data_IF_730103923613
#
_entry.id   IF_730103923613
#
_cell.length_a   1.000
_cell.length_b   1.000
_cell.length_c   1.000
_cell.angle_alpha   90.00
_cell.angle_beta   90.00
_cell.angle_gamma   90.00
#
_symmetry.space_group_name_H-M   'P 1'
#
loop_
_entity.id
_entity.type
_entity.pdbx_description
1 polymer ?
#
# COMPACT_ATOMS: atom_id res chain seq x y z
N UNK A 1 20.88 28.89 8.25
CA UNK A 1 20.85 28.01 9.24
C UNK A 1 20.07 26.56 9.21
N UNK A 2 20.60 25.69 8.90
CA UNK A 2 20.09 24.63 9.22
C UNK A 2 18.95 24.15 10.72
N UNK A 3 17.88 24.33 9.61
CA UNK A 3 17.04 24.14 10.97
C UNK A 3 16.25 22.66 11.53
N UNK A 4 17.24 21.38 11.34
CA UNK A 4 17.32 20.02 11.74
C UNK A 4 16.35 19.34 10.41
N UNK A 5 15.29 20.53 9.82
CA UNK A 5 14.28 19.57 8.91
C UNK A 5 14.86 18.84 7.90
N UNK A 6 14.34 17.93 7.69
CA UNK A 6 14.50 17.09 5.90
C UNK A 6 13.82 17.62 5.21
N UNK A 7 12.72 18.09 5.65
CA UNK A 7 12.09 18.42 4.39
C UNK A 7 11.21 19.45 5.27
N UNK A 8 10.75 20.59 4.25
CA UNK A 8 9.95 21.85 4.82
C UNK A 8 8.89 21.75 4.11
N UNK A 9 7.80 22.21 4.09
CA UNK A 9 6.42 22.08 3.00
C UNK A 9 5.68 23.28 3.60
N UNK A 10 5.78 24.33 3.45
CA UNK A 10 4.84 25.37 3.49
C UNK A 10 3.87 25.90 2.18
N UNK A 11 2.12 25.73 2.69
CA UNK A 11 1.21 26.22 1.71
C UNK A 11 1.17 25.62 0.15
N UNK A 12 1.72 23.90 0.34
CA UNK A 12 1.61 23.25 -1.07
C UNK A 12 0.65 23.20 -1.62
N UNK A 13 0.60 23.47 -2.49
CA UNK A 13 -0.56 23.42 -3.41
C UNK A 13 -0.55 23.15 -5.34
N UNK A 14 -1.51 22.10 -5.80
CA UNK A 14 -1.24 21.74 -7.27
C UNK A 14 -2.72 21.75 -7.81
N UNK A 15 -3.27 21.68 -8.92
CA UNK A 15 -3.69 21.78 -9.64
C UNK A 15 -3.56 20.89 -11.02
N UNK A 16 -4.50 20.12 -10.91
CA UNK A 16 -4.49 19.38 -12.60
C UNK A 16 -6.00 20.24 -13.58
N UNK A 17 -5.66 20.84 -14.48
CA UNK A 17 -6.91 21.81 -14.85
C UNK A 17 -7.52 22.17 -13.49
N UNK A 18 -9.02 22.18 -13.28
CA UNK A 18 -9.87 22.13 -12.22
C UNK A 18 -9.70 21.54 -10.89
N UNK A 19 -9.69 20.70 -11.11
CA UNK A 19 -9.23 19.52 -9.96
C UNK A 19 -8.07 19.95 -9.36
N UNK A 20 -8.10 20.49 -8.03
CA UNK A 20 -7.45 20.91 -7.28
C UNK A 20 -7.06 19.47 -6.40
N UNK A 21 -6.00 18.50 -6.60
CA UNK A 21 -5.12 17.60 -6.14
C UNK A 21 -4.64 17.58 -4.62
N UNK A 22 -4.50 18.91 -4.38
CA UNK A 22 -3.14 19.20 -3.46
C UNK A 22 -3.84 20.50 -2.93
N UNK A 23 -3.77 20.45 -1.78
CA UNK A 23 -4.88 21.96 -0.95
C UNK A 23 -3.99 22.19 -0.31
N UNK A 24 -3.05 23.73 -0.07
CA UNK A 24 -2.26 24.04 0.42
C UNK A 24 -1.63 23.32 2.20
N UNK A 25 -1.28 22.36 1.51
CA UNK A 25 -0.84 21.44 2.86
C UNK A 25 0.48 21.65 3.30
N UNK A 26 0.85 22.23 4.65
CA UNK A 26 1.99 22.55 4.85
C UNK A 26 2.44 21.30 6.33
N UNK A 27 3.41 21.22 6.08
CA UNK A 27 4.21 19.76 7.26
C UNK A 27 5.29 19.81 7.28
N UNK A 28 6.64 18.89 8.05
CA UNK A 28 7.77 19.33 8.12
C UNK A 28 8.28 17.64 8.67
N UNK A 29 9.53 16.95 8.22
CA UNK A 29 9.89 16.10 8.34
C UNK A 29 11.33 16.28 8.88
N UNK A 30 12.01 15.52 10.19
CA UNK A 30 12.77 15.42 10.61
C UNK A 30 14.09 14.53 9.81
N UNK A 31 15.21 15.31 10.24
CA UNK A 31 16.48 14.70 9.75
C UNK A 31 16.49 12.81 10.52
N UNK A 32 16.72 11.91 9.03
CA UNK A 32 16.93 10.30 10.39
C UNK A 32 15.23 9.89 10.80
N UNK A 33 14.27 10.48 10.20
CA UNK A 33 12.59 10.24 10.45
C UNK A 33 12.39 9.56 9.48
N UNK A 34 11.76 8.55 9.78
CA UNK A 34 10.87 7.48 9.07
C UNK A 34 9.48 8.25 9.08
N UNK A 35 9.20 8.71 8.15
CA UNK A 35 7.89 9.88 8.04
C UNK A 35 6.89 8.73 6.90
N UNK A 36 5.89 8.60 7.71
CA UNK A 36 4.76 7.97 6.83
C UNK A 36 3.75 9.18 6.01
N UNK A 37 3.46 8.75 4.72
CA UNK A 37 2.10 10.00 4.08
C UNK A 37 0.80 8.94 3.78
N UNK A 38 0.12 9.03 4.80
CA UNK A 38 -0.81 8.16 4.69
C UNK A 38 -2.36 8.86 3.98
N UNK A 39 -3.08 7.70 3.09
CA UNK A 39 -4.38 7.98 2.67
C UNK A 39 -4.75 7.32 1.78
N UNK A 40 -5.99 7.54 1.44
CA UNK A 40 -7.00 6.55 0.28
C UNK A 40 -6.08 7.11 -1.50
N UNK A 41 -6.60 5.99 -2.27
CA UNK A 41 -5.98 6.13 -3.72
C UNK A 41 -6.73 7.67 -4.01
N UNK A 42 -6.07 8.67 -4.91
CA UNK A 42 -6.29 9.52 -5.57
C UNK A 42 -6.46 10.83 -4.52
N UNK A 43 -6.29 10.61 -3.20
CA UNK A 43 -5.65 11.88 -2.20
C UNK A 43 -4.69 12.43 -2.35
N UNK A 44 -4.10 12.51 -2.99
CA UNK A 44 -2.92 13.41 -3.47
C UNK A 44 -1.33 13.39 -2.82
N UNK A 45 -1.55 11.67 -2.65
CA UNK A 45 -0.05 11.34 -2.20
C UNK A 45 0.86 11.37 -2.88
N UNK A 46 1.06 10.63 -4.34
CA UNK A 46 1.94 10.69 -5.44
C UNK A 46 2.24 12.04 -5.79
N UNK A 47 1.32 12.83 -6.16
CA UNK A 47 1.31 13.89 -6.62
C UNK A 47 2.10 15.02 -5.81
N UNK A 48 2.05 14.53 -4.33
CA UNK A 48 2.93 15.19 -3.39
C UNK A 48 4.18 14.64 -3.07
N UNK A 49 4.56 13.48 -3.46
CA UNK A 49 5.85 12.84 -3.77
C UNK A 49 6.56 13.49 -4.84
N UNK A 50 5.53 13.78 -6.00
CA UNK A 50 6.30 13.99 -7.17
C UNK A 50 6.85 15.36 -7.27
N UNK A 51 6.01 16.53 -6.21
CA UNK A 51 6.16 17.62 -6.28
C UNK A 51 7.40 17.86 -5.14
N UNK A 52 7.87 17.35 -4.10
CA UNK A 52 8.96 17.35 -3.32
C UNK A 52 10.03 16.71 -4.07
N UNK A 53 10.00 15.83 -4.66
CA UNK A 53 11.11 15.10 -5.65
C UNK A 53 11.34 16.42 -7.25
N UNK A 54 10.35 17.19 -7.00
CA UNK A 54 10.57 17.99 -8.35
C UNK A 54 10.13 17.31 -9.86
N UNK A 55 9.65 16.54 -10.09
CA UNK A 55 9.30 15.87 -10.94
C UNK A 55 8.01 16.58 -11.59
N UNK A 56 7.57 17.28 -10.91
CA UNK A 56 6.28 17.94 -11.47
C UNK A 56 6.98 19.39 -10.81
N UNK A 57 5.91 20.52 -11.66
CA UNK A 57 6.09 21.72 -10.37
C UNK A 57 4.79 21.94 -9.84
N UNK A 58 4.58 22.50 -8.64
CA UNK A 58 3.65 23.13 -8.04
C UNK A 58 2.95 24.60 -8.66
N UNK A 59 1.91 24.01 -8.06
CA UNK A 59 1.19 25.87 -8.59
C UNK A 59 0.99 27.04 -7.56
N UNK A 60 1.69 26.76 -6.20
CA UNK A 60 2.01 27.33 -4.91
C UNK A 60 2.57 27.07 -4.12
N UNK A 61 3.12 27.48 -2.93
CA UNK A 61 3.72 27.05 -1.77
C UNK A 61 5.02 27.13 -1.65
N UNK A 62 5.91 26.84 -0.76
CA UNK A 62 7.11 26.31 -0.78
C UNK A 62 8.08 24.67 -0.53
N UNK A 63 9.22 24.32 -1.35
CA UNK A 63 9.76 23.29 -0.67
C UNK A 63 10.51 23.08 -0.64
N UNK A 64 11.64 22.75 0.51
CA UNK A 64 12.78 22.33 0.57
C UNK A 64 13.13 21.11 1.19
N UNK A 65 14.44 20.35 0.64
CA UNK A 65 14.46 19.33 0.49
C UNK A 65 15.91 19.56 1.42
N UNK A 66 16.59 18.54 2.59
CA UNK A 66 17.60 18.63 2.77
C UNK A 66 18.43 20.47 2.67
N UNK A 67 17.21 21.03 3.21
CA UNK A 67 17.69 22.41 3.01
C UNK A 67 17.36 23.30 1.76
N UNK A 68 17.63 22.38 0.56
CA UNK A 68 17.88 23.00 -0.81
C UNK A 68 16.44 23.05 -1.64
N UNK A 69 15.55 24.24 -2.09
CA UNK A 69 14.99 24.13 -3.40
C UNK A 69 14.31 22.58 -3.76
N UNK A 70 13.35 21.99 -3.69
CA UNK A 70 12.87 21.22 -4.15
C UNK A 70 12.64 21.37 -6.16
N UNK A 71 13.54 20.25 -6.43
CA UNK A 71 13.87 19.68 -7.78
C UNK A 71 15.14 20.81 -8.22
N UNK A 72 15.94 21.21 -7.19
CA UNK A 72 17.30 21.86 -7.69
C UNK A 72 18.15 20.60 -7.60
N UNK A 73 19.47 20.47 -8.54
CA UNK A 73 20.39 19.49 -8.69
C UNK A 73 20.78 19.20 -7.20
N UNK A 74 21.07 19.86 -6.36
CA UNK A 74 21.43 19.72 -5.20
C UNK A 74 19.92 18.93 -4.61
N UNK A 75 19.30 18.87 -4.29
CA UNK A 75 18.27 18.43 -3.52
C UNK A 75 17.93 17.28 -4.37
N UNK A 76 18.60 17.08 -5.60
CA UNK A 76 18.01 15.69 -6.36
C UNK A 76 18.87 15.13 -6.07
N UNK A 77 20.48 15.44 -5.71
CA UNK A 77 21.97 14.54 -5.66
C UNK A 77 21.77 13.85 -4.37
N UNK A 78 21.11 14.41 -3.39
CA UNK A 78 20.44 13.96 -2.15
C UNK A 78 19.85 12.94 -1.93
N UNK A 79 18.71 13.04 -2.74
CA UNK A 79 17.40 12.32 -2.79
C UNK A 79 17.65 11.04 -3.44
N UNK A 80 17.19 10.14 -2.99
CA UNK A 80 16.65 8.44 -3.70
C UNK A 80 15.22 8.78 -3.58
N UNK A 81 14.75 8.07 -4.99
CA UNK A 81 13.21 8.05 -5.87
C UNK A 81 13.15 6.64 -6.33
N UNK A 82 11.59 6.31 -5.12
CA UNK A 82 11.57 4.96 -5.91
C UNK A 82 10.03 5.27 -5.90
N UNK A 83 9.52 5.00 -7.59
CA UNK A 83 8.21 5.75 -7.83
C UNK A 83 7.33 4.17 -7.62
N UNK A 84 5.98 4.26 -7.17
CA UNK A 84 5.28 3.72 -7.19
C UNK A 84 5.20 2.14 -8.52
N UNK A 85 5.26 2.63 -9.88
CA UNK A 85 5.19 1.70 -10.80
C UNK A 85 6.89 1.88 -11.28
N UNK A 86 7.72 0.48 -11.05
CA UNK A 86 8.77 -0.05 -11.36
C UNK A 86 9.23 0.77 -12.52
N UNK A 87 10.10 1.47 -12.25
CA UNK A 87 11.13 2.22 -13.67
C UNK A 87 11.86 1.82 -14.00
N UNK A 88 12.93 0.83 -13.69
CA UNK A 88 13.81 -0.46 -14.10
C UNK A 88 13.37 -0.33 -15.48
N UNK A 89 14.71 0.05 -16.46
CA UNK A 89 14.58 -0.35 -17.94
C UNK A 89 14.81 -1.71 -17.97
N UNK A 90 13.99 -2.22 -18.67
CA UNK A 90 13.57 -3.80 -18.56
C UNK A 90 14.45 -4.75 -19.69
N UNK A 91 14.99 -3.53 -20.59
CA UNK A 91 16.06 -4.82 -21.87
C UNK A 91 17.33 -4.07 -21.06
N UNK A 92 17.63 -3.98 -19.91
CA UNK A 92 19.00 -3.75 -19.52
C UNK A 92 19.07 -5.05 -18.31
N UNK A 93 20.26 -5.70 -18.23
CA UNK A 93 20.86 -5.84 -17.39
C UNK A 93 20.41 -5.09 -15.47
N UNK A 94 20.17 -6.29 -14.39
CA UNK A 94 20.42 -5.37 -13.17
C UNK A 94 21.35 -4.22 -13.11
N UNK A 95 22.84 -5.17 -13.35
CA UNK A 95 24.02 -4.55 -13.36
C UNK A 95 24.04 -3.18 -14.34
N UNK A 96 23.49 -3.25 -15.58
CA UNK A 96 23.51 -2.41 -16.59
C UNK A 96 22.42 -1.12 -16.23
N UNK A 97 21.41 -1.42 -15.39
CA UNK A 97 20.61 -0.64 -14.62
C UNK A 97 21.17 0.56 -13.75
N UNK A 98 22.09 -0.54 -12.68
CA UNK A 98 23.05 0.50 -11.98
C UNK A 98 24.08 1.41 -12.19
N UNK A 99 24.91 0.81 -13.39
CA UNK A 99 25.67 1.30 -14.34
C UNK A 99 24.74 2.55 -14.92
N UNK A 100 24.09 2.86 -15.73
CA UNK A 100 23.50 4.07 -15.95
C UNK A 100 22.75 5.04 -14.89
N UNK A 101 22.67 4.52 -13.71
CA UNK A 101 22.12 5.48 -12.77
C UNK A 101 23.56 6.48 -12.38
N UNK A 102 24.76 4.95 -12.25
CA UNK A 102 26.04 5.58 -11.90
C UNK A 102 26.43 6.95 -12.56
N UNK A 103 26.26 6.58 -14.00
CA UNK A 103 26.40 7.97 -15.15
C UNK A 103 25.70 8.84 -14.61
N UNK A 104 24.24 8.36 -14.81
CA UNK A 104 23.43 9.84 -14.57
C UNK A 104 23.84 10.95 -13.12
N UNK A 105 24.39 10.00 -12.07
CA UNK A 105 24.75 10.83 -11.27
C UNK A 105 26.23 10.94 -10.84
N UNK A 106 26.98 11.12 -12.02
CA UNK A 106 28.23 10.99 -12.16
C UNK A 106 29.15 10.46 -11.00
N UNK A 107 28.79 9.57 -10.49
CA UNK A 107 29.43 8.96 -9.60
C UNK A 107 30.91 8.43 -10.33
N UNK A 108 32.04 8.57 -9.46
CA UNK A 108 33.19 7.60 -9.84
C UNK A 108 33.28 5.88 -10.15
N UNK A 109 33.74 5.50 -11.45
CA UNK A 109 33.21 4.66 -12.06
C UNK A 109 33.69 3.18 -10.82
N UNK A 110 35.28 3.06 -10.59
CA UNK A 110 35.04 2.06 -9.30
C UNK A 110 34.16 2.39 -7.97
N UNK A 111 34.05 3.32 -7.45
CA UNK A 111 33.01 3.32 -6.19
C UNK A 111 31.70 3.26 -7.00
N UNK A 112 31.12 3.11 -7.72
CA UNK A 112 29.38 2.91 -8.69
C UNK A 112 29.62 1.30 -8.34
N UNK A 113 30.81 0.42 -9.47
CA UNK A 113 30.81 -0.97 -9.23
C UNK A 113 30.84 -1.11 -7.82
N UNK A 114 31.59 -1.17 -6.92
CA UNK A 114 31.60 -1.21 -5.77
C UNK A 114 30.59 -1.21 -4.90
N UNK A 115 29.64 -0.12 -5.01
CA UNK A 115 28.17 -0.38 -4.19
C UNK A 115 27.29 -0.67 -5.10
N UNK A 116 27.33 -0.65 -6.27
CA UNK A 116 26.41 -1.90 -6.97
C UNK A 116 26.59 -2.95 -6.82
N UNK A 117 27.65 -3.51 -6.35
CA UNK A 117 27.82 -5.20 -6.07
C UNK A 117 27.11 -5.48 -4.58
N UNK A 118 27.47 -4.38 -3.70
CA UNK A 118 27.01 -4.34 -2.19
C UNK A 118 25.92 -4.53 -2.37
N UNK A 119 25.05 -3.54 -2.84
CA UNK A 119 23.63 -3.46 -2.83
C UNK A 119 22.84 -4.42 -3.45
N UNK A 120 23.00 -4.98 -4.54
CA UNK A 120 22.36 -6.24 -5.38
C UNK A 120 22.78 -7.87 -4.47
N UNK A 121 23.67 -7.36 -3.58
CA UNK A 121 24.52 -8.70 -2.43
C UNK A 121 23.23 -8.40 -1.76
N UNK A 122 23.58 -7.31 -1.35
CA UNK A 122 22.26 -7.25 0.07
C UNK A 122 20.94 -7.03 -0.21
N UNK A 123 20.26 -6.82 -1.34
CA UNK A 123 18.54 -7.17 -2.20
C UNK A 123 18.54 -8.54 -2.33
N UNK A 124 19.38 -9.64 -2.51
CA UNK A 124 19.52 -10.48 -3.02
C UNK A 124 19.08 -11.03 -4.61
N UNK A 125 19.70 -10.40 -5.25
CA UNK A 125 19.93 -9.92 -6.80
C UNK A 125 21.32 -10.24 -7.12
N UNK A 126 22.50 -10.36 -6.63
CA UNK A 126 23.66 -10.60 -7.37
C UNK A 126 23.84 -11.81 -7.69
N UNK A 127 23.11 -13.06 -7.71
CA UNK A 127 23.09 -14.07 -8.51
C UNK A 127 22.30 -13.62 -10.13
N UNK A 128 21.32 -12.89 -10.22
CA UNK A 128 20.51 -12.22 -11.18
C UNK A 128 21.19 -11.36 -12.29
N UNK A 129 22.33 -10.74 -11.67
CA UNK A 129 22.53 -9.24 -11.65
C UNK A 129 22.58 -9.06 -13.81
N UNK A 130 23.04 -10.16 -14.25
CA UNK A 130 23.70 -10.40 -15.64
C UNK A 130 22.51 -10.05 -16.29
N UNK A 131 21.01 -10.59 -15.78
CA UNK A 131 19.97 -10.84 -16.41
C UNK A 131 19.52 -9.91 -16.69
N UNK A 132 18.37 -10.03 -17.73
CA UNK A 132 17.64 -8.60 -17.64
C UNK A 132 16.19 -8.54 -17.08
N UNK A 133 16.36 -7.23 -16.72
CA UNK A 133 15.33 -6.79 -15.46
C UNK A 133 13.54 -7.76 -16.26
N UNK A 134 13.25 -7.54 -17.35
CA UNK A 134 12.57 -8.05 -17.77
C UNK A 134 12.31 -9.56 -17.37
N UNK A 135 12.38 -9.96 -17.02
CA UNK A 135 12.94 -11.55 -16.57
C UNK A 135 12.54 -11.34 -14.81
N UNK A 136 12.23 -10.17 -14.41
CA UNK A 136 12.62 -10.76 -13.29
C UNK A 136 11.05 -10.45 -12.54
N UNK A 137 10.58 -10.68 -11.40
CA UNK A 137 9.43 -11.07 -10.69
C UNK A 137 9.23 -9.78 -10.52
N UNK A 138 7.76 -9.37 -10.24
CA UNK A 138 7.81 -7.86 -9.23
C UNK A 138 8.36 -7.73 -7.97
N UNK A 139 8.39 -8.49 -7.39
CA UNK A 139 9.34 -7.96 -6.12
C UNK A 139 10.95 -7.83 -6.49
N UNK A 140 11.52 -8.59 -7.20
CA UNK A 140 12.99 -8.36 -7.66
C UNK A 140 13.05 -7.20 -8.41
N UNK A 141 12.10 -6.51 -9.22
CA UNK A 141 11.75 -5.32 -9.70
C UNK A 141 11.89 -4.37 -9.06
N UNK A 142 10.91 -4.31 -7.98
CA UNK A 142 11.21 -3.36 -6.92
C UNK A 142 12.13 -2.83 -6.21
N UNK A 143 12.90 -4.41 -5.54
CA UNK A 143 14.31 -4.37 -5.16
C UNK A 143 15.23 -4.13 -5.93
N UNK A 144 15.23 -4.17 -7.56
CA UNK A 144 16.15 -3.35 -8.72
C UNK A 144 16.06 -1.74 -8.64
N UNK A 145 15.19 -1.85 -8.39
CA UNK A 145 14.54 -0.16 -8.20
C UNK A 145 15.01 0.75 -7.17
N UNK A 146 14.76 -0.23 -5.84
CA UNK A 146 15.67 0.33 -4.33
C UNK A 146 17.08 0.18 -4.70
N UNK A 147 17.37 -0.88 -5.56
CA UNK A 147 19.04 -0.32 -6.05
C UNK A 147 19.52 0.58 -6.71
N UNK A 148 18.40 1.17 -7.22
CA UNK A 148 19.12 2.28 -8.37
C UNK A 148 18.78 3.80 -7.49
N UNK A 149 18.02 3.91 -6.73
CA UNK A 149 17.45 4.98 -5.65
C UNK A 149 18.74 5.09 -4.61
N UNK A 150 19.25 3.79 -3.77
CA UNK A 150 20.08 3.86 -3.11
C UNK A 150 21.86 3.57 -3.66
N UNK A 151 22.13 3.61 -4.65
CA UNK A 151 23.23 3.91 -5.55
C UNK A 151 24.11 4.83 -5.57
N UNK A 152 23.34 6.32 -5.60
CA UNK A 152 24.32 7.40 -4.88
C UNK A 152 24.17 7.69 -3.78
N UNK A 153 24.49 7.00 -2.65
CA UNK A 153 24.14 7.32 -1.17
C UNK A 153 23.12 8.34 -0.90
N UNK A 154 22.04 8.60 -1.19
CA UNK A 154 21.02 9.80 -0.75
C UNK A 154 21.15 9.24 0.76
N UNK A 155 20.89 10.91 1.33
CA UNK A 155 20.45 10.80 2.66
C UNK A 155 18.83 10.67 2.88
N UNK A 156 18.25 11.34 1.74
CA UNK A 156 16.65 10.75 2.08
C UNK A 156 15.89 9.90 0.30
N UNK A 157 15.22 9.36 1.01
CA UNK A 157 14.63 8.32 0.23
C UNK A 157 13.47 8.89 0.43
N UNK A 158 12.60 8.82 -1.15
CA UNK A 158 11.10 8.81 -1.52
C UNK A 158 10.65 7.60 -1.59
N UNK A 159 9.48 6.86 -1.22
CA UNK A 159 9.09 5.40 -1.46
C UNK A 159 7.54 5.95 -1.75
N UNK A 160 7.19 5.79 -2.95
CA UNK A 160 6.04 5.62 -3.37
C UNK A 160 5.51 4.63 -3.61
N UNK A 161 4.61 3.67 -2.59
CA UNK A 161 3.94 2.44 -2.60
C UNK A 161 4.70 1.39 -2.68
N UNK A 162 6.23 1.19 -1.94
CA UNK A 162 6.94 0.26 -2.10
C UNK A 162 6.56 -0.78 -1.78
N UNK A 163 5.72 -1.41 -1.07
CA UNK A 163 5.56 -2.81 -0.81
C UNK A 163 4.08 -3.42 -1.24
N UNK A 164 2.99 -2.16 -2.09
CA UNK A 164 2.14 -2.42 -2.63
C UNK A 164 2.58 -3.66 -4.20
N UNK A 165 1.33 -4.60 -3.78
CA UNK A 165 1.55 -6.10 -4.99
C UNK A 165 2.33 -6.86 -4.84
N UNK A 166 3.01 -6.50 -3.82
CA UNK A 166 3.78 -8.00 -3.36
C UNK A 166 3.64 -8.61 -2.31
N UNK A 167 4.61 -9.75 -2.54
CA UNK A 167 3.66 -11.14 -1.70
C UNK A 167 4.06 -10.93 0.27
N UNK A 168 3.86 -11.61 1.07
CA UNK A 168 4.50 -11.33 2.06
C UNK A 168 5.81 -11.39 2.66
N UNK A 169 6.58 -12.29 1.52
CA UNK A 169 8.26 -12.46 2.18
C UNK A 169 8.81 -11.28 1.34
N UNK A 170 8.30 -10.89 0.33
CA UNK A 170 8.97 -9.20 -0.67
C UNK A 170 8.40 -8.40 0.46
N UNK A 171 7.01 -8.06 0.73
CA UNK A 171 6.87 -7.15 2.27
C UNK A 171 7.66 -7.00 3.12
N UNK A 172 7.94 -7.90 3.72
CA UNK A 172 9.10 -7.92 4.70
C UNK A 172 10.03 -7.60 4.59
N UNK A 173 10.87 -8.70 3.79
CA UNK A 173 12.07 -7.99 2.86
C UNK A 173 12.50 -6.98 3.23
N UNK A 174 11.26 -5.97 2.41
CA UNK A 174 11.42 -4.67 2.16
C UNK A 174 11.67 -3.85 2.99
N UNK A 175 10.24 -3.97 4.33
CA UNK A 175 9.99 -4.05 5.86
C UNK A 175 11.71 -3.25 6.78
N UNK A 176 12.06 -4.41 6.76
CA UNK A 176 13.35 -5.14 7.50
C UNK A 176 14.51 -4.17 6.82
N UNK A 177 14.70 -3.78 5.07
CA UNK A 177 15.73 -3.14 4.87
C UNK A 177 15.43 -1.54 5.30
N UNK A 178 14.40 -0.86 5.06
CA UNK A 178 13.71 0.30 5.04
C UNK A 178 14.50 0.71 6.89
N UNK A 179 14.00 -0.35 8.06
CA UNK A 179 14.44 0.08 9.06
C UNK A 179 15.93 -0.29 9.44
N UNK A 180 16.70 -1.09 8.53
CA UNK A 180 18.12 -0.79 8.48
C UNK A 180 18.64 0.40 8.36
N UNK A 181 18.32 0.78 7.16
CA UNK A 181 18.77 2.14 6.54
C UNK A 181 18.22 3.01 7.26
N UNK A 182 16.75 3.21 8.29
CA UNK A 182 16.73 4.43 9.22
C UNK A 182 17.80 4.12 10.20
N UNK A 183 18.13 2.81 10.98
CA UNK A 183 19.36 2.89 12.03
C UNK A 183 20.27 3.51 11.81
N UNK A 184 21.18 3.42 10.24
CA UNK A 184 22.26 4.31 9.62
C UNK A 184 21.73 5.55 9.22
N UNK A 185 20.51 6.14 9.91
CA UNK A 185 20.69 7.49 10.16
C UNK A 185 19.72 8.26 8.72
N UNK A 186 19.47 7.65 8.07
CA UNK A 186 18.74 7.77 6.33
C UNK A 186 17.49 8.68 6.68
N UNK A 187 17.27 9.31 6.36
CA UNK A 187 15.56 9.53 6.37
C UNK A 187 14.76 9.06 5.14
N UNK A 188 13.05 8.80 5.53
CA UNK A 188 12.53 8.30 4.62
C UNK A 188 10.98 8.51 4.32
N UNK A 189 11.06 8.80 3.75
CA UNK A 189 9.18 9.36 3.63
C UNK A 189 8.76 8.52 2.44
N UNK A 190 7.93 7.81 3.13
CA UNK A 190 6.61 6.47 2.42
C UNK A 190 5.49 7.26 2.04
N UNK A 191 5.16 7.03 1.40
CA UNK A 191 3.83 7.02 1.17
C UNK A 191 3.28 5.82 0.96
N UNK A 192 2.37 5.81 2.01
CA UNK A 192 1.33 3.66 1.42
C UNK A 192 -0.17 4.50 1.86
N UNK A 193 -0.75 3.50 1.70
CA UNK A 193 -2.13 3.50 1.77
C UNK A 193 -2.32 2.23 2.71
N UNK A 194 -1.62 1.46 3.37
CA UNK A 194 -1.37 0.56 4.13
C UNK A 194 -1.41 1.00 5.97
N UNK A 195 -2.55 1.33 6.97
CA UNK A 195 -1.97 2.16 7.81
C UNK A 195 -1.27 0.92 8.94
N UNK A 196 -1.25 -0.20 8.67
CA UNK A 196 -0.61 -1.20 9.88
C UNK A 196 1.05 -1.13 9.71
N UNK A 197 1.33 -0.82 7.97
CA UNK A 197 2.50 -0.75 7.71
C UNK A 197 3.07 0.75 8.28
N UNK A 198 2.29 1.29 8.05
CA UNK A 198 2.77 2.82 8.67
C UNK A 198 2.35 3.04 10.36
N UNK A 199 2.23 2.50 10.95
CA UNK A 199 2.33 2.21 12.27
C UNK A 199 3.38 1.22 13.35
N UNK A 200 3.44 0.15 12.17
CA UNK A 200 4.66 -0.49 12.22
C UNK A 200 6.36 0.43 12.32
N UNK A 201 6.18 0.84 11.04
CA UNK A 201 7.51 1.15 10.75
C UNK A 201 7.58 2.75 10.82
N UNK A 202 6.63 3.93 11.18
CA UNK A 202 7.02 5.43 11.04
C UNK A 202 7.21 5.81 12.38
N UNK A 203 7.89 6.89 12.67
CA UNK A 203 8.10 7.80 13.75
C UNK A 203 6.59 8.73 13.55
N UNK A 204 6.23 9.33 12.69
CA UNK A 204 5.74 10.15 12.43
C UNK A 204 4.30 9.78 11.28
N UNK A 205 3.44 10.16 10.91
CA UNK A 205 2.85 9.95 9.84
C UNK A 205 1.83 11.34 10.07
N UNK A 206 1.60 11.30 8.65
CA UNK A 206 0.94 12.44 8.40
C UNK A 206 -0.74 11.94 7.38
N UNK A 207 -1.66 12.08 7.26
CA UNK A 207 -2.96 11.92 7.04
C UNK A 207 -3.04 12.78 5.99
N UNK A 208 -3.31 12.64 4.96
CA UNK A 208 -4.07 12.96 3.58
C UNK A 208 -5.48 12.40 3.14
N UNK A 209 -6.03 13.91 2.99
CA UNK A 209 -7.57 13.12 2.20
C UNK A 209 -7.91 13.69 1.69
N UNK A 210 -8.17 14.01 0.12
CA UNK A 210 -9.14 14.84 -0.79
C UNK A 210 -8.12 16.06 -1.31
N UNK A 211 -7.03 15.91 -1.13
CA UNK A 211 -5.57 17.04 -1.27
C UNK A 211 -5.18 17.92 0.26
N UNK A 212 -6.18 17.35 1.42
CA UNK A 212 -6.05 18.30 2.21
C UNK A 212 -5.69 17.15 3.37
N UNK A 213 -4.24 18.20 3.91
CA UNK A 213 -3.63 17.48 5.30
C UNK A 213 -4.63 17.62 6.26
N UNK A 214 -4.94 16.21 7.29
CA UNK A 214 -5.98 15.87 8.18
C UNK A 214 -5.51 16.17 9.30
N UNK A 215 -4.33 15.10 9.60
CA UNK A 215 -3.38 15.50 10.73
C UNK A 215 -2.14 14.57 10.62
N UNK A 216 -1.02 15.10 11.67
CA UNK A 216 0.20 14.69 11.24
C UNK A 216 0.76 14.76 12.82
N UNK A 217 1.09 13.36 13.48
CA UNK A 217 1.12 13.15 14.67
C UNK A 217 1.97 11.80 14.75
N UNK A 218 2.54 10.82 15.88
CA UNK A 218 3.18 9.98 15.98
C UNK A 218 1.93 9.02 15.91
N UNK A 219 1.83 7.73 15.61
CA UNK A 219 0.85 6.39 15.12
C UNK A 219 0.20 6.03 16.12
N UNK A 220 0.72 6.42 17.55
CA UNK A 220 -0.03 6.37 19.12
C UNK A 220 -0.71 6.63 19.49
N UNK A 221 -0.48 8.42 19.20
CA UNK A 221 -1.11 9.60 19.59
C UNK A 221 -2.42 9.64 18.47
N UNK A 222 -2.15 9.36 17.00
CA UNK A 222 -3.20 9.12 15.99
C UNK A 222 -4.52 8.75 16.75
N UNK A 223 -3.44 6.98 17.00
CA UNK A 223 -4.93 5.87 17.26
C UNK A 223 -5.62 6.68 18.03
N UNK A 224 -5.30 7.20 19.32
CA UNK A 224 -5.91 7.60 20.85
C UNK A 224 -6.74 9.13 20.34
N UNK A 225 -6.45 9.62 19.20
CA UNK A 225 -7.10 11.18 18.68
C UNK A 225 -8.44 10.78 19.02
N UNK A 226 -9.46 11.70 19.00
CA UNK A 226 -11.24 11.49 19.68
C UNK A 226 -11.71 10.11 20.44
N UNK A 227 -10.49 10.01 21.66
CA UNK A 227 -10.99 9.23 22.53
C UNK A 227 -10.36 7.90 22.16
N UNK A 228 -10.03 7.14 23.46
CA UNK A 228 -9.51 5.80 23.34
C UNK A 228 -10.26 4.63 23.65
N UNK A 229 -10.98 4.55 21.94
CA UNK A 229 -12.46 3.65 21.86
C UNK A 229 -11.25 2.50 21.53
N UNK A 230 -11.73 1.48 23.02
CA UNK A 230 -11.32 0.44 22.48
C UNK A 230 -12.44 -0.86 21.95
N UNK A 231 -11.74 -1.64 20.97
CA UNK A 231 -12.93 -2.79 20.11
C UNK A 231 -12.30 -4.46 21.05
N UNK A 232 -13.79 -4.91 21.14
CA UNK A 232 -13.87 -6.07 21.97
C UNK A 232 -14.95 -6.79 20.89
N UNK A 233 -13.84 -8.07 20.54
CA UNK A 233 -14.78 -8.69 19.69
C UNK A 233 -15.37 -10.22 20.61
N UNK A 234 -16.60 -9.83 20.31
CA UNK A 234 -17.20 -11.40 21.35
C UNK A 234 -17.88 -12.17 21.03
N UNK A 235 -17.90 -13.39 20.74
CA UNK A 235 -19.03 -14.25 20.66
C UNK A 235 -19.46 -15.58 21.75
N UNK A 236 -20.72 -15.64 21.63
CA UNK A 236 -21.72 -16.30 22.36
C UNK A 236 -21.78 -18.02 21.32
N UNK A 237 -21.91 -18.64 22.64
CA UNK A 237 -22.49 -19.90 21.86
C UNK A 237 -23.71 -20.14 21.70
N UNK A 238 -24.67 -19.10 21.90
CA UNK A 238 -25.77 -19.47 21.36
C UNK A 238 -26.38 -17.44 21.16
N UNK A 239 -27.50 -17.24 20.20
CA UNK A 239 -27.76 -15.91 19.54
C UNK A 239 -28.03 -14.87 20.92
N UNK A 240 -27.58 -13.94 20.54
CA UNK A 240 -28.10 -12.41 21.63
C UNK A 240 -28.23 -11.61 20.72
N UNK A 241 -29.58 -11.02 21.30
CA UNK A 241 -30.21 -9.56 20.49
C UNK A 241 -29.00 -8.74 20.82
N UNK A 242 -28.80 -7.58 19.63
CA UNK A 242 -27.80 -7.07 19.65
C UNK A 242 -28.30 -5.77 20.50
N UNK A 243 -29.83 -5.51 20.39
CA UNK A 243 -30.24 -4.22 21.46
C UNK A 243 -29.89 -5.12 23.02
N UNK A 244 -30.07 -5.60 23.64
CA UNK A 244 -29.25 -5.81 24.94
C UNK A 244 -28.23 -5.79 24.92
N UNK A 245 -27.24 -6.34 24.27
CA UNK A 245 -25.70 -5.86 24.68
C UNK A 245 -25.60 -4.51 24.00
N UNK A 246 -26.25 -3.23 23.34
CA UNK A 246 -25.61 -2.18 23.42
C UNK A 246 -26.23 -1.24 24.32
N UNK A 247 -26.79 -2.29 25.22
CA UNK A 247 -27.70 -1.26 26.62
C UNK A 247 -26.48 -1.41 27.63
N UNK A 248 -25.59 -2.49 27.84
CA UNK A 248 -24.86 -2.83 28.54
C UNK A 248 -23.78 -1.54 29.14
N UNK A 249 -23.39 -1.52 30.11
CA UNK A 249 -22.97 -0.18 30.78
C UNK A 249 -21.06 -0.34 30.16
N UNK A 250 -20.46 0.20 29.91
CA UNK A 250 -19.45 0.76 28.84
C UNK A 250 -19.78 0.69 27.41
N UNK A 251 -20.62 0.47 26.75
CA UNK A 251 -20.81 0.01 25.57
C UNK A 251 -21.40 1.77 24.52
N UNK A 252 -20.15 1.89 24.28
CA UNK A 252 -20.35 3.32 23.23
C UNK A 252 -20.83 3.10 21.37
N UNK A 253 -20.49 1.95 20.98
CA UNK A 253 -20.99 1.40 19.89
C UNK A 253 -21.28 -0.30 19.96
N UNK A 254 -22.38 -0.69 19.42
CA UNK A 254 -22.18 -2.05 18.37
C UNK A 254 -21.92 -2.29 16.92
N UNK A 255 -21.52 -3.65 16.36
CA UNK A 255 -21.57 -4.03 15.26
C UNK A 255 -21.94 -5.19 15.23
N UNK A 256 -22.75 -5.53 14.45
CA UNK A 256 -23.12 -7.32 14.28
C UNK A 256 -22.23 -7.71 13.21
N UNK A 257 -22.28 -9.25 13.50
CA UNK A 257 -21.28 -9.87 12.49
C UNK A 257 -22.09 -9.27 11.12
N UNK A 258 -22.70 -9.30 10.86
CA UNK A 258 -23.64 -8.91 9.14
C UNK A 258 -22.53 -7.63 8.76
N UNK A 259 -22.85 -6.72 9.90
CA UNK A 259 -21.98 -4.94 9.53
C UNK A 259 -20.47 -5.17 9.58
N UNK A 260 -19.89 -6.26 10.01
CA UNK A 260 -18.56 -6.59 10.28
C UNK A 260 -17.95 -7.20 9.31
N UNK A 261 -18.64 -8.22 8.22
CA UNK A 261 -18.76 -8.89 7.46
C UNK A 261 -18.54 -8.05 6.37
N UNK A 262 -19.70 -6.86 6.17
CA UNK A 262 -19.87 -5.63 5.30
C UNK A 262 -18.40 -4.71 4.86
N UNK A 263 -18.21 -4.54 6.46
CA UNK A 263 -16.79 -3.35 6.35
C UNK A 263 -15.49 -4.19 6.06
N UNK A 264 -15.67 -5.27 6.62
CA UNK A 264 -14.00 -6.36 5.82
C UNK A 264 -14.38 -6.84 4.42
N UNK A 265 -15.34 -6.78 3.62
CA UNK A 265 -15.70 -7.40 2.37
C UNK A 265 -15.09 -5.69 1.27
N UNK A 266 -15.82 -4.86 2.25
CA UNK A 266 -15.17 -3.11 1.60
C UNK A 266 -14.11 -3.02 1.69
N UNK A 267 -13.59 -3.40 3.28
CA UNK A 267 -11.96 -3.39 2.94
C UNK A 267 -11.09 -3.76 2.09
N UNK A 268 -11.29 -5.26 1.65
CA UNK A 268 -10.57 -6.17 1.06
C UNK A 268 -11.04 -5.97 -0.46
N UNK A 269 -12.50 -5.07 -0.84
CA UNK A 269 -12.74 -4.43 -2.46
C UNK A 269 -11.70 -3.42 -2.71
N UNK A 270 -11.45 -2.36 -1.13
CA UNK A 270 -10.21 -0.96 -1.53
C UNK A 270 -9.40 -1.38 -1.73
N UNK A 271 -8.80 -2.73 -1.04
CA UNK A 271 -6.85 -3.60 -1.28
C UNK A 271 -7.24 -3.93 -2.63
N UNK A 272 -7.82 -4.81 -3.47
CA UNK A 272 -7.73 -5.41 -5.07
C UNK A 272 -8.11 -3.92 -5.70
N UNK A 273 -8.71 -2.79 -5.15
CA UNK A 273 -9.32 -1.78 -6.33
C UNK A 273 -7.74 -1.02 -6.98
N UNK A 274 -7.15 -1.16 -5.50
CA UNK A 274 -5.29 -0.53 -6.27
C UNK A 274 -4.75 -1.12 -7.25
N UNK A 275 -5.13 -2.78 -7.71
CA UNK A 275 -4.16 -3.39 -8.55
C UNK A 275 -5.23 -2.53 -10.11
N UNK A 276 -4.96 -1.71 -10.59
CA UNK A 276 -5.31 -1.36 -11.88
C UNK A 276 -5.30 -2.14 -12.87
N UNK A 277 -6.23 -2.67 -13.38
CA UNK A 277 -6.53 -3.30 -15.18
C UNK A 277 -5.93 -2.44 -15.51
N UNK A 278 -5.13 -3.44 -16.53
CA UNK A 278 -4.15 -2.72 -18.02
C UNK A 278 -5.50 -2.00 -18.79
N UNK A 279 -5.23 -0.65 -19.00
CA UNK A 279 -6.16 -0.02 -19.88
C UNK A 279 -6.41 -0.62 -21.09
N UNK A 280 -6.87 -1.18 -21.67
CA UNK A 280 -7.44 -1.09 -23.02
C UNK A 280 -7.16 -0.43 -23.90
N UNK A 281 -6.72 -0.28 -24.77
CA UNK A 281 -6.31 0.87 -26.08
C UNK A 281 -7.52 0.60 -26.75
N UNK A 282 -8.34 1.86 -26.44
CA UNK A 282 -9.36 1.88 -27.50
C UNK A 282 -9.30 1.91 -29.33
N UNK A 283 -9.17 1.27 -29.82
CA UNK A 283 -8.55 1.89 -31.40
C UNK A 283 -10.02 2.92 -32.10
N UNK A 284 -9.74 3.88 -32.09
CA UNK A 284 -10.32 4.81 -33.26
C UNK A 284 -10.37 4.74 -34.49
N UNK A 285 -11.60 3.91 -34.97
CA UNK A 285 -11.48 3.95 -36.53
C UNK A 285 -11.61 4.94 -37.29
N UNK A 286 -10.19 5.29 -38.53
CA UNK A 286 -10.81 5.92 -39.22
C UNK A 286 -11.30 5.19 -40.66
N UNK A 287 -11.98 6.01 -41.06
CA UNK A 287 -12.17 5.05 -42.49
C UNK A 287 -10.94 5.76 -43.77
N UNK A 288 -10.70 5.00 -44.70
CA UNK A 288 -10.18 5.72 -45.92
C UNK A 288 -10.09 4.65 -46.98
N UNK A 289 -10.69 5.01 -47.77
CA UNK A 289 -11.06 4.38 -49.09
C UNK A 289 -9.54 4.12 -49.96
N UNK A 290 -9.08 3.01 -50.82
CA UNK A 290 -8.51 3.30 -51.88
C UNK A 290 -8.54 1.61 -52.44
N UNK A 291 -8.81 1.86 -53.41
CA UNK A 291 -8.72 0.83 -54.44
C UNK A 291 -7.11 0.34 -55.06
N UNK A 292 -7.19 -0.84 -55.65
CA UNK A 292 -6.06 -1.74 -56.16
C UNK A 292 -5.56 -2.62 -56.21
N UNK A 293 -6.19 -3.06 -57.27
CA UNK A 293 -6.10 -4.63 -58.01
C UNK A 293 -4.45 -5.09 -58.11
N UNK A 294 -4.24 -6.37 -58.06
CA UNK A 294 -3.91 -7.29 -59.31
C UNK A 294 -3.19 -8.32 -58.75
N UNK A 295 -3.44 -9.90 -58.32
CA UNK A 295 -3.39 -10.77 -59.07
C UNK A 295 -1.70 -11.25 -58.97
N UNK A 296 -1.92 -12.75 -58.78
CA UNK A 296 -0.76 -13.30 -59.45
C UNK A 296 -0.44 -14.31 -57.96
N UNK A 297 -0.80 -15.66 -57.75
CA UNK A 297 0.16 -17.11 -58.25
C UNK A 297 0.10 -17.89 -56.72
N UNK A 298 -0.69 -18.80 -57.19
CA UNK A 298 -0.62 -20.13 -56.49
C UNK A 298 0.71 -21.09 -57.22
N UNK A 299 1.18 -21.84 -56.71
CA UNK A 299 0.99 -23.30 -56.85
C UNK A 299 1.40 -24.22 -55.73
N UNK A 300 0.12 -24.95 -55.23
CA UNK A 300 0.42 -26.37 -55.19
C UNK A 300 1.66 -27.29 -54.16
N UNK A 301 1.41 -27.76 -53.29
CA UNK A 301 0.49 -28.97 -53.00
C UNK A 301 1.28 -29.96 -52.18
N UNK A 302 0.89 -30.35 -50.78
CA UNK A 302 1.21 -32.13 -50.89
C UNK A 302 0.12 -32.52 -49.36
N UNK A 303 -0.97 -33.23 -49.81
CA UNK A 303 -1.69 -33.96 -48.80
C UNK A 303 -1.58 -35.06 -48.42
N UNK A 304 -1.56 -34.92 -46.84
CA UNK A 304 -2.52 -36.28 -46.13
C UNK A 304 -1.88 -37.27 -46.13
N UNK A 305 -2.15 -37.99 -44.77
CA UNK A 305 -3.52 -38.85 -44.06
C UNK A 305 -3.78 -39.03 -42.91
N UNK A 306 -4.93 -38.96 -42.69
CA UNK A 306 -5.63 -38.71 -41.37
C UNK A 306 -5.80 -40.25 -40.42
N UNK A 307 -6.09 -39.99 -39.16
CA UNK A 307 -6.96 -41.41 -38.54
C UNK A 307 -7.53 -40.65 -37.73
N UNK A 308 -8.77 -41.20 -37.70
CA UNK A 308 -9.99 -41.42 -37.09
C UNK A 308 -10.22 -41.70 -35.95
N UNK A 309 -11.48 -40.92 -34.67
CA UNK A 309 -11.23 -41.02 -33.40
C UNK A 309 -11.48 -42.22 -32.74
N UNK A 310 -10.56 -42.70 -31.41
CA UNK A 310 -10.89 -44.29 -30.65
C UNK A 310 -11.77 -43.53 -29.70
N UNK A 311 -12.61 -44.12 -29.25
CA UNK A 311 -13.57 -44.16 -28.23
C UNK A 311 -13.36 -44.54 -27.15
N UNK A 312 -13.33 -43.80 -26.03
CA UNK A 312 -12.76 -44.19 -24.33
C UNK A 312 -14.38 -44.82 -23.75
N UNK A 313 -14.14 -46.30 -23.39
CA UNK A 313 -14.94 -46.75 -22.49
C UNK A 313 -15.67 -46.07 -21.37
N UNK A 314 -16.73 -45.62 -21.11
CA UNK A 314 -17.26 -45.03 -19.55
C UNK A 314 -17.10 -45.94 -18.20
N UNK A 315 -16.35 -45.46 -17.53
CA UNK A 315 -16.17 -45.82 -16.33
C UNK A 315 -16.99 -45.33 -14.90
N UNK A 316 -18.01 -45.74 -14.38
CA UNK A 316 -19.11 -45.45 -13.69
C UNK A 316 -18.56 -44.91 -12.24
N UNK A 317 -19.59 -43.38 -12.27
CA UNK A 317 -19.49 -43.06 -11.15
C UNK A 317 -20.02 -44.03 -9.86
N UNK A 318 -18.97 -44.76 -8.82
CA UNK A 318 -19.33 -44.60 -7.76
C UNK A 318 -19.48 -43.81 -6.81
N UNK A 319 -20.36 -43.67 -6.72
CA UNK A 319 -21.32 -42.76 -5.21
C UNK A 319 -20.51 -43.35 -4.29
N UNK A 320 -19.86 -42.37 -3.26
CA UNK A 320 -19.37 -42.90 -2.13
C UNK A 320 -20.46 -42.11 -0.93
N UNK A 321 -21.03 -42.92 0.05
CA UNK A 321 -21.80 -41.61 0.89
C UNK A 321 -21.09 -40.80 1.98
N UNK A 322 -22.01 -40.00 1.81
CA UNK A 322 -21.73 -38.80 2.91
C UNK A 322 -20.60 -38.86 3.69
N UNK A 323 -19.62 -38.01 4.03
CA UNK A 323 -19.60 -36.96 5.20
C UNK A 323 -19.56 -36.36 5.03
N UNK A 324 -20.53 -35.62 5.43
CA UNK A 324 -21.67 -34.09 5.95
C UNK A 324 -20.53 -34.29 7.00
N UNK A 325 -19.92 -33.52 7.29
CA UNK A 325 -19.43 -33.18 8.33
C UNK A 325 -19.79 -31.50 7.89
N UNK A 326 -21.08 -31.15 8.99
CA UNK A 326 -21.66 -30.00 8.69
C UNK A 326 -20.74 -29.37 10.03
N UNK A 327 -20.00 -28.32 9.47
CA UNK A 327 -19.35 -27.07 10.25
C UNK A 327 -20.48 -26.21 9.91
N UNK A 328 -21.71 -26.68 11.05
CA UNK A 328 -22.61 -25.53 10.87
C UNK A 328 -22.09 -24.15 10.90
N UNK A 329 -23.41 -23.22 10.33
CA UNK A 329 -23.32 -21.93 10.13
C UNK A 329 -23.84 -21.64 11.19
N UNK A 330 -22.45 -21.42 12.25
CA UNK A 330 -23.46 -20.38 13.46
C UNK A 330 -23.79 -19.44 12.94
N UNK A 331 -25.32 -19.33 13.37
CA UNK A 331 -26.26 -17.66 12.97
C UNK A 331 -25.25 -16.51 13.50
N UNK A 332 -25.39 -15.89 12.84
CA UNK A 332 -24.88 -14.78 12.34
C UNK A 332 -25.09 -13.73 13.79
N UNK A 333 -26.30 -14.39 14.53
CA UNK A 333 -26.17 -13.54 15.63
C UNK A 333 -25.80 -13.49 16.86
N UNK A 334 -24.63 -14.05 16.95
CA UNK A 334 -23.80 -14.82 17.80
C UNK A 334 -22.30 -13.95 18.19
N UNK A 335 -22.04 -12.92 17.48
CA UNK A 335 -20.89 -12.41 17.00
C UNK A 335 -21.21 -11.17 16.96
N UNK A 336 -20.10 -10.81 17.78
CA UNK A 336 -20.47 -8.78 17.83
C UNK A 336 -18.92 -8.11 18.10
N UNK A 337 -18.92 -6.65 17.78
CA UNK A 337 -17.80 -6.17 18.11
C UNK A 337 -18.54 -4.84 18.67
N UNK A 338 -18.15 -4.57 20.06
CA UNK A 338 -18.21 -3.34 21.34
C UNK A 338 -17.34 -2.24 21.05
N UNK A 339 -17.40 -1.22 21.02
CA UNK A 339 -16.54 -0.09 21.17
C UNK A 339 -16.82 0.24 22.48
N UNK A 340 -15.48 0.82 22.96
CA UNK A 340 -15.64 1.09 24.74
C UNK A 340 -14.71 2.02 24.68
N UNK A 341 -14.52 2.85 25.60
CA UNK A 341 -13.36 3.88 26.37
C UNK A 341 -12.90 2.92 27.30
N UNK A 342 -13.49 2.25 28.37
CA UNK A 342 -13.32 1.85 29.61
C UNK A 342 -13.71 0.01 29.05
N UNK A 343 -12.64 -0.64 29.14
CA UNK A 343 -11.82 -1.89 29.02
C UNK A 343 -12.33 -2.92 29.93
N UNK A 344 -12.34 -2.34 31.14
CA UNK A 344 -12.05 -3.32 32.45
C UNK A 344 -13.42 -3.17 32.73
N UNK A 345 -14.54 -2.00 32.33
CA UNK A 345 -16.23 -2.04 32.83
C UNK A 345 -16.84 -3.14 32.33
N UNK A 346 -16.43 -2.55 30.68
CA UNK A 346 -17.10 -3.34 29.66
C UNK A 346 -16.49 -5.11 29.53
N UNK A 347 -15.55 -5.72 29.69
CA UNK A 347 -15.15 -6.74 30.35
C UNK A 347 -16.05 -7.41 31.18
N UNK A 348 -15.53 -6.99 32.03
CA UNK A 348 -16.50 -7.21 33.75
C UNK A 348 -17.97 -7.56 33.22
N UNK A 349 -18.86 -6.45 32.69
CA UNK A 349 -20.02 -6.46 32.37
C UNK A 349 -20.60 -7.46 31.50
N UNK A 350 -19.55 -7.96 30.41
CA UNK A 350 -20.08 -8.69 29.65
C UNK A 350 -19.71 -10.10 30.22
N UNK A 351 -18.73 -10.02 31.26
CA UNK A 351 -18.45 -11.74 32.03
C UNK A 351 -19.86 -12.14 32.77
N UNK A 352 -20.19 -10.87 33.56
CA UNK A 352 -21.69 -11.02 34.50
C UNK A 352 -22.65 -11.10 34.04
N UNK A 353 -22.89 -10.56 32.58
CA UNK A 353 -24.08 -10.67 31.67
C UNK A 353 -24.16 -12.46 31.22
N UNK A 354 -23.20 -12.55 30.79
CA UNK A 354 -22.88 -14.28 30.19
C UNK A 354 -23.20 -15.30 31.63
N UNK A 355 -22.58 -14.34 32.57
CA UNK A 355 -23.60 -16.02 34.22
C UNK A 355 -24.50 -15.38 33.97
N UNK A 356 -25.44 -14.56 34.14
CA UNK A 356 -26.61 -13.89 34.16
C UNK A 356 -27.76 -14.78 33.19
N UNK A 357 -27.22 -14.99 31.97
CA UNK A 357 -27.72 -15.75 30.95
C UNK A 357 -27.60 -16.87 30.93
N UNK A 358 -26.82 -17.59 31.62
CA UNK A 358 -26.67 -18.73 31.14
C UNK A 358 -25.61 -19.10 29.74
N UNK A 359 -24.89 -18.16 29.26
CA UNK A 359 -24.14 -17.87 27.96
C UNK A 359 -22.22 -18.80 28.09
N UNK A 360 -22.03 -19.11 26.97
CA UNK A 360 -20.95 -19.00 26.81
C UNK A 360 -20.03 -18.07 25.92
N UNK A 361 -19.29 -17.49 26.57
CA UNK A 361 -17.86 -16.66 25.47
C UNK A 361 -17.60 -17.35 24.88
N UNK A 362 -17.63 -17.34 23.32
CA UNK A 362 -16.51 -18.55 22.64
C UNK A 362 -15.20 -17.41 22.22
N UNK A 363 -15.23 -16.34 22.23
CA UNK A 363 -14.17 -15.46 21.87
C UNK A 363 -14.91 -14.20 22.54
N UNK A 364 -13.16 -13.42 23.43
CA UNK A 364 -13.54 -12.60 23.85
C UNK A 364 -12.10 -11.81 23.65
N UNK A 365 -11.95 -10.62 22.33
CA UNK A 365 -10.50 -10.03 22.10
C UNK A 365 -10.71 -8.97 22.21
N UNK A 366 -9.91 -8.45 23.05
CA UNK A 366 -9.61 -6.51 23.28
C UNK A 366 -8.61 -6.29 22.30
N UNK A 367 -8.67 -5.39 21.77
CA UNK A 367 -8.15 -4.58 20.50
C UNK A 367 -7.64 -3.09 21.05
N UNK A 368 -6.49 -2.27 21.21
CA UNK A 368 -6.56 -1.21 21.43
C UNK A 368 -6.83 -0.42 20.15
N UNK A 369 -7.15 0.93 20.18
CA UNK A 369 -8.01 1.47 18.93
C UNK A 369 -6.52 1.61 17.78
N UNK A 370 -6.86 1.29 16.63
CA UNK A 370 -5.81 1.13 15.95
C UNK A 370 -5.47 2.83 14.50
N UNK A 371 -4.76 2.83 14.11
CA UNK A 371 -4.69 4.11 12.82
C UNK A 371 -5.53 4.18 12.26
N UNK A 372 -6.02 2.53 11.53
CA UNK A 372 -7.14 2.34 10.67
C UNK A 372 -8.83 3.31 11.53
N UNK A 373 -8.80 2.89 12.63
CA UNK A 373 -9.75 3.38 13.17
C UNK A 373 -9.56 4.43 13.23
N UNK A 374 -8.57 5.65 13.64
CA UNK A 374 -8.40 7.12 13.89
C UNK A 374 -8.84 7.63 12.36
N UNK A 375 -8.14 6.89 11.32
CA UNK A 375 -8.32 7.63 9.73
C UNK A 375 -9.48 7.23 9.90
N UNK A 376 -10.44 6.99 9.85
CA UNK A 376 -11.94 6.54 9.65
C UNK A 376 -12.66 7.93 10.28
N UNK A 377 -12.52 7.65 11.45
CA UNK A 377 -13.10 8.90 12.61
C UNK A 377 -12.92 10.63 11.92
N UNK A 378 -11.16 10.24 11.68
CA UNK A 378 -10.77 11.92 11.41
C UNK A 378 -11.34 12.49 9.68
N UNK A 379 -11.33 11.23 8.86
CA UNK A 379 -11.59 11.52 7.59
C UNK A 379 -13.60 12.04 7.83
N UNK A 380 -14.97 11.28 8.20
CA UNK A 380 -15.90 11.74 8.76
C UNK A 380 -16.05 12.55 9.16
N UNK A 381 -15.04 13.05 10.30
CA UNK A 381 -15.42 14.53 11.34
C UNK A 381 -14.73 15.65 10.37
N UNK A 382 -14.11 15.80 9.52
CA UNK A 382 -13.36 17.13 8.45
C UNK A 382 -14.61 16.79 7.26
N UNK A 383 -15.19 15.59 6.90
CA UNK A 383 -16.65 15.83 5.93
C UNK A 383 -17.36 16.39 6.47
N UNK A 384 -17.91 16.58 8.08
CA UNK A 384 -19.28 17.32 8.52
C UNK A 384 -19.25 18.76 8.39
N UNK A 385 -18.05 19.09 8.59
CA UNK A 385 -17.55 20.96 8.74
C UNK A 385 -17.14 21.24 7.20
N UNK A 386 -17.65 20.51 5.87
CA UNK A 386 -17.50 21.40 5.00
C UNK A 386 -18.56 21.38 4.53
#
# INVERSE_FOLDING_TARGET
>A
MDNGFAIEVTNLTKFYGQLLAVDHISFSVNRGEFFGFLGPNGAGKTTTVRMLTGIIKRNDGEVRVMGYPAGSIAAKQVSGVMPELSNAYLDLTAWGNLMLMAELYRLPQSKAKERAGSLLTQLGLYERKDSAASTYSMGMRKRLVLCMALLPDPQILFLDEPTSGLDVQSTRFIRVLLQNLKKEGKTIFLTTHNMDEAAEMCDRVAIINHGKLVAVDTPDNLSITGGRVYLIDVSFDKPVRPEVLAKLPGVSRLETAQAIEAADRLRAQTAMAGVGRPGGMGGGGGQGRGQGQMAGGSPAGMAQPGMAPGQRPGMGAGRMPGAEGGLGKQSDSSRFRLYTENTTLLVTTLVDFSRNNSLTMNILNVRPPSLEDAFVRLTEEKSREN
#
